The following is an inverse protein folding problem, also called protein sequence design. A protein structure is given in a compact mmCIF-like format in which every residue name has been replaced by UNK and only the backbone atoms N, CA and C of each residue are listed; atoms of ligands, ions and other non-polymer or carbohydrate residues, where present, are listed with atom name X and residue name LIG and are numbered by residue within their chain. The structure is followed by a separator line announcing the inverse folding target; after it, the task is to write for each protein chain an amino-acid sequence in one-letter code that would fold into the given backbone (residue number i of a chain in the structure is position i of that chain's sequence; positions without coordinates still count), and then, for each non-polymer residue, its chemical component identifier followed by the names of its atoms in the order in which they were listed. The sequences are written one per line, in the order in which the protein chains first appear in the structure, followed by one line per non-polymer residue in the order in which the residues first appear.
data_IF_944560031423
#
_entry.id   IF_944560031423
#
_cell.length_a   1.000
_cell.length_b   1.000
_cell.length_c   1.000
_cell.angle_alpha   90.00
_cell.angle_beta   90.00
_cell.angle_gamma   90.00
#
_symmetry.space_group_name_H-M   'P 1'
#
loop_
_entity.id
_entity.type
_entity.pdbx_description
1 polymer ?
#
# COMPACT_ATOMS: atom_id res chain seq x y z
N UNK A 1 29.86 -55.54 -32.34
CA UNK A 1 30.73 -56.21 -31.36
C UNK A 1 30.44 -55.67 -29.75
N UNK A 2 29.79 -56.59 -29.19
CA UNK A 2 30.31 -56.36 -27.67
C UNK A 2 32.11 -56.32 -27.36
N UNK A 3 32.33 -56.14 -26.27
CA UNK A 3 32.23 -56.84 -24.99
C UNK A 3 31.57 -56.45 -23.73
N UNK A 4 31.43 -56.97 -23.14
CA UNK A 4 30.98 -57.35 -21.59
C UNK A 4 32.54 -57.62 -21.08
N UNK A 5 32.76 -57.24 -19.88
CA UNK A 5 33.44 -58.51 -18.91
C UNK A 5 33.80 -57.38 -17.35
N UNK A 6 33.11 -57.44 -16.38
CA UNK A 6 33.59 -58.26 -15.66
C UNK A 6 35.16 -58.04 -14.59
N UNK A 7 35.52 -57.82 -13.48
CA UNK A 7 34.49 -58.17 -11.84
C UNK A 7 35.63 -57.08 -11.21
N UNK A 8 34.86 -57.25 -9.41
CA UNK A 8 35.14 -58.53 -8.89
C UNK A 8 33.97 -58.21 -7.70
N UNK A 9 33.76 -59.38 -6.54
CA UNK A 9 33.56 -59.77 -5.47
C UNK A 9 34.28 -59.52 -4.60
N UNK A 10 33.96 -59.02 -3.61
CA UNK A 10 34.08 -59.46 -2.05
C UNK A 10 32.92 -59.61 -0.98
N UNK A 11 32.91 -60.64 -0.17
CA UNK A 11 32.15 -61.38 0.32
C UNK A 11 32.54 -61.19 2.05
N UNK A 12 31.23 -60.63 2.61
CA UNK A 12 31.42 -61.55 3.64
C UNK A 12 30.01 -61.83 4.82
N UNK A 13 29.17 -62.48 4.87
CA UNK A 13 28.03 -62.97 5.89
C UNK A 13 28.51 -63.38 7.20
N UNK A 14 27.98 -62.64 8.28
CA UNK A 14 27.83 -63.08 9.26
C UNK A 14 26.54 -63.66 9.56
N UNK A 15 26.17 -64.34 10.17
CA UNK A 15 25.10 -65.23 10.00
C UNK A 15 23.77 -65.15 11.39
N UNK A 16 22.59 -64.94 11.11
CA UNK A 16 21.67 -65.04 12.82
C UNK A 16 22.02 -66.16 13.62
N UNK A 17 22.37 -66.06 14.96
CA UNK A 17 21.79 -66.74 15.62
C UNK A 17 20.79 -66.26 17.23
N UNK A 18 20.21 -67.22 17.41
CA UNK A 18 18.66 -67.04 18.03
C UNK A 18 19.33 -66.94 19.52
N UNK A 19 18.53 -66.31 20.07
CA UNK A 19 17.64 -66.15 21.93
C UNK A 19 18.52 -66.52 23.03
N UNK A 20 18.87 -65.83 24.23
CA UNK A 20 18.68 -66.12 25.34
C UNK A 20 18.44 -64.46 26.29
N UNK A 21 17.46 -64.22 27.19
CA UNK A 21 16.71 -63.10 27.50
C UNK A 21 17.69 -62.88 28.77
N UNK A 22 17.99 -61.10 28.90
CA UNK A 22 17.49 -60.29 29.86
C UNK A 22 16.54 -59.55 29.93
N UNK A 23 15.72 -59.85 31.02
CA UNK A 23 14.65 -59.03 31.60
C UNK A 23 15.55 -57.85 32.48
N UNK A 24 15.86 -56.74 31.27
CA UNK A 24 16.03 -55.77 31.88
C UNK A 24 14.79 -54.48 31.60
N UNK A 25 13.83 -54.28 33.00
CA UNK A 25 13.61 -53.01 33.24
C UNK A 25 13.80 -52.14 33.25
N UNK A 26 14.22 -51.63 32.16
CA UNK A 26 15.02 -50.26 32.37
C UNK A 26 13.93 -48.78 31.79
N UNK A 27 13.75 -48.00 32.87
CA UNK A 27 12.20 -47.05 32.89
C UNK A 27 12.83 -46.75 31.60
N UNK A 28 11.40 -46.49 30.61
CA UNK A 28 10.85 -45.77 30.01
C UNK A 28 10.28 -44.28 30.61
N UNK A 29 11.05 -43.58 30.90
CA UNK A 29 10.61 -42.35 31.33
C UNK A 29 10.22 -41.45 30.02
N UNK A 30 8.98 -41.62 29.77
CA UNK A 30 8.16 -41.37 28.46
C UNK A 30 8.28 -39.73 29.10
N UNK A 31 9.44 -39.44 28.21
CA UNK A 31 9.71 -37.54 28.33
C UNK A 31 8.35 -37.31 26.86
N UNK A 32 7.17 -36.76 28.28
CA UNK A 32 6.15 -35.86 27.63
C UNK A 32 6.15 -34.77 26.86
N UNK A 33 6.50 -35.58 25.39
CA UNK A 33 6.20 -34.57 24.24
C UNK A 33 5.54 -33.36 24.73
N UNK A 34 5.95 -32.40 25.13
CA UNK A 34 5.35 -31.32 24.71
C UNK A 34 4.60 -30.66 23.14
N UNK A 35 3.37 -31.21 23.12
CA UNK A 35 3.00 -31.50 21.81
C UNK A 35 3.02 -29.60 21.15
N UNK A 36 3.31 -29.35 20.69
CA UNK A 36 3.09 -27.68 20.01
C UNK A 36 1.61 -28.14 19.41
N UNK A 37 0.45 -27.13 19.07
CA UNK A 37 -0.52 -27.49 18.51
C UNK A 37 -0.55 -25.98 17.51
N UNK A 38 -0.50 -26.73 16.13
CA UNK A 38 -1.01 -25.55 15.29
C UNK A 38 -2.05 -24.55 15.90
N UNK A 39 -1.75 -23.00 15.64
CA UNK A 39 -2.36 -22.09 16.24
C UNK A 39 -2.13 -21.08 15.13
N UNK A 40 -3.77 -20.26 15.00
CA UNK A 40 -3.70 -19.45 13.69
C UNK A 40 -4.42 -18.17 13.76
N UNK A 41 -4.18 -16.98 13.89
CA UNK A 41 -4.71 -15.73 14.48
C UNK A 41 -4.41 -14.69 13.09
N UNK A 42 -5.89 -14.46 13.13
CA UNK A 42 -5.98 -13.05 11.36
C UNK A 42 -6.26 -11.24 12.14
N UNK A 43 -5.21 -10.79 11.64
CA UNK A 43 -5.41 -9.53 11.72
C UNK A 43 -5.59 -8.85 11.20
N UNK A 44 -6.20 -7.12 11.11
CA UNK A 44 -6.00 -6.31 10.04
C UNK A 44 -5.31 -5.67 10.44
N UNK A 45 -4.30 -5.15 9.88
CA UNK A 45 -3.49 -3.71 10.18
C UNK A 45 -3.92 -2.60 8.86
N UNK A 46 -3.68 -0.88 9.68
CA UNK A 46 -3.91 0.12 9.07
C UNK A 46 -2.48 0.20 8.67
N UNK A 47 -1.78 0.44 8.04
CA UNK A 47 -0.56 0.90 7.23
C UNK A 47 -0.19 1.98 6.54
N UNK A 48 0.32 2.86 7.08
CA UNK A 48 0.66 4.36 6.48
C UNK A 48 2.01 4.09 5.25
N UNK A 49 1.49 3.93 4.06
CA UNK A 49 2.32 4.16 2.99
C UNK A 49 2.64 5.35 2.01
N UNK A 50 3.79 6.12 2.03
CA UNK A 50 4.28 7.11 1.54
C UNK A 50 3.42 7.65 0.74
N UNK A 51 2.71 6.86 -1.01
CA UNK A 51 2.57 7.32 -1.59
C UNK A 51 0.90 7.38 -1.95
N UNK A 52 0.18 6.36 -1.27
CA UNK A 52 -0.79 5.94 -1.32
C UNK A 52 -1.80 6.32 0.36
N UNK A 53 -0.99 6.76 0.81
CA UNK A 53 -1.76 6.89 2.65
C UNK A 53 -1.82 5.54 3.11
N UNK A 54 -2.92 5.57 4.05
CA UNK A 54 -3.30 4.36 4.83
C UNK A 54 -3.93 3.35 4.15
N UNK A 55 -3.65 2.09 4.10
CA UNK A 55 -3.33 0.84 3.93
C UNK A 55 -4.30 0.04 4.59
N UNK A 56 -5.18 -0.61 4.48
CA UNK A 56 -5.68 -2.33 4.98
C UNK A 56 -4.71 -3.54 4.73
N UNK A 57 -4.40 -3.78 5.28
CA UNK A 57 -3.56 -5.22 4.88
C UNK A 57 -4.55 -6.26 6.25
N UNK A 58 -4.15 -7.83 5.87
CA UNK A 58 -4.80 -8.60 6.41
C UNK A 58 -3.88 -9.72 6.70
N UNK A 59 -3.28 -9.61 7.54
CA UNK A 59 -2.69 -10.68 7.95
C UNK A 59 -2.84 -12.06 8.76
N UNK A 60 -2.40 -13.30 8.54
CA UNK A 60 -3.10 -14.36 8.76
C UNK A 60 -1.37 -14.62 9.59
N UNK A 61 -1.73 -15.15 10.97
CA UNK A 61 -0.32 -15.74 11.82
C UNK A 61 -0.72 -16.96 11.56
N UNK A 62 0.59 -17.93 11.69
CA UNK A 62 0.18 -19.54 11.89
C UNK A 62 1.62 -19.87 12.85
N UNK A 63 1.39 -20.39 13.85
CA UNK A 63 2.70 -20.72 14.66
C UNK A 63 2.37 -21.92 15.19
N UNK A 64 3.49 -22.96 15.38
CA UNK A 64 3.40 -23.87 16.41
C UNK A 64 2.97 -23.41 17.87
N UNK A 65 2.70 -23.35 18.75
CA UNK A 65 2.91 -23.08 20.18
C UNK A 65 2.46 -24.56 21.28
N UNK A 66 3.52 -24.73 22.22
CA UNK A 66 3.33 -25.73 23.40
C UNK A 66 2.28 -25.19 24.33
N UNK A 67 1.11 -25.99 24.60
CA UNK A 67 0.17 -25.34 25.50
C UNK A 67 0.46 -25.59 27.05
N UNK A 68 1.66 -26.21 27.33
CA UNK A 68 1.98 -26.58 28.55
C UNK A 68 4.00 -26.26 28.28
N UNK A 69 4.17 -25.61 29.59
CA UNK A 69 5.41 -24.96 29.84
C UNK A 69 5.88 -25.41 30.93
N UNK A 70 7.56 -26.59 31.21
CA UNK A 70 7.83 -26.55 32.18
C UNK A 70 8.50 -25.21 33.14
N UNK A 71 7.79 -25.42 34.36
CA UNK A 71 9.20 -24.47 35.05
C UNK A 71 10.23 -24.44 35.35
N UNK A 72 10.69 -23.35 34.57
CA UNK A 72 12.25 -23.12 34.21
C UNK A 72 12.88 -24.01 33.14
N UNK A 73 11.98 -24.44 32.34
CA UNK A 73 12.01 -24.84 30.95
C UNK A 73 11.98 -24.45 30.10
N UNK A 74 13.05 -23.80 28.99
CA UNK A 74 12.87 -23.15 27.57
C UNK A 74 11.98 -23.22 26.69
N UNK A 75 10.98 -22.87 26.26
CA UNK A 75 9.71 -22.75 25.02
C UNK A 75 10.34 -23.50 23.90
N UNK A 76 11.53 -23.13 23.84
CA UNK A 76 12.20 -23.17 22.65
C UNK A 76 12.28 -22.19 21.45
N UNK A 77 12.79 -21.95 20.12
CA UNK A 77 12.75 -20.92 19.20
C UNK A 77 11.04 -21.39 18.47
N UNK A 78 10.55 -20.22 18.53
CA UNK A 78 8.99 -20.71 17.76
C UNK A 78 9.00 -20.27 16.24
N UNK A 79 8.81 -20.87 15.47
CA UNK A 79 8.84 -20.41 14.13
C UNK A 79 7.50 -20.00 13.92
N UNK A 80 7.59 -19.27 12.76
CA UNK A 80 6.45 -18.07 12.64
C UNK A 80 6.21 -17.96 11.53
N UNK A 81 5.03 -18.20 10.51
CA UNK A 81 4.55 -17.44 9.37
C UNK A 81 3.68 -16.96 9.33
N UNK A 82 3.65 -15.93 8.39
CA UNK A 82 2.15 -15.13 8.58
C UNK A 82 2.38 -14.64 6.73
N UNK A 83 1.22 -14.61 6.43
CA UNK A 83 0.37 -15.02 5.10
C UNK A 83 -0.13 -13.31 5.22
N UNK A 84 0.43 -12.31 4.33
CA UNK A 84 -0.21 -10.82 4.44
C UNK A 84 -0.85 -11.06 3.57
N UNK A 85 -2.23 -10.50 2.92
CA UNK A 85 -2.89 -10.11 1.71
C UNK A 85 -2.64 -8.36 1.57
N UNK A 86 -1.74 -7.91 0.45
CA UNK A 86 -2.21 -6.75 0.39
C UNK A 86 -2.62 -6.39 -0.64
N UNK A 87 -3.63 -5.23 -0.58
CA UNK A 87 -4.90 -4.85 -1.16
C UNK A 87 -4.18 -4.58 -2.62
N UNK A 88 -5.11 -4.17 -3.86
CA UNK A 88 -5.19 -4.06 -4.85
C UNK A 88 -4.80 -2.35 -4.83
N UNK A 89 -4.78 -1.30 -4.09
CA UNK A 89 -4.72 -0.32 -4.24
C UNK A 89 -3.05 -0.24 -3.82
N UNK A 90 -2.32 -1.09 -3.13
CA UNK A 90 -0.52 -1.37 -2.73
C UNK A 90 -0.52 -1.59 -3.85
N UNK A 91 -0.81 -3.14 -4.38
CA UNK A 91 -0.02 -3.02 -5.61
C UNK A 91 -0.05 -1.93 -6.86
N UNK A 92 -1.19 -1.45 -7.13
CA UNK A 92 -0.75 -0.16 -7.58
C UNK A 92 -0.03 0.78 -7.16
N UNK A 93 0.34 0.99 -6.42
CA UNK A 93 1.09 2.15 -5.91
C UNK A 93 2.68 1.24 -6.02
N UNK A 94 2.67 0.13 -6.19
CA UNK A 94 3.84 -0.43 -6.32
C UNK A 94 4.48 -0.59 -7.75
N UNK A 95 3.45 -0.72 -9.07
CA UNK A 95 3.45 -0.76 -9.78
C UNK A 95 3.73 0.56 -10.74
N UNK A 96 3.42 1.29 -10.37
CA UNK A 96 3.32 3.03 -10.31
C UNK A 96 4.46 3.56 -10.16
N UNK A 97 5.47 2.78 -9.42
CA UNK A 97 7.29 3.41 -8.96
C UNK A 97 7.65 2.33 -10.04
N UNK A 98 7.24 1.61 -10.85
CA UNK A 98 7.63 -0.02 -11.49
C UNK A 98 8.43 -1.16 -10.89
N UNK A 99 7.58 -1.08 -9.34
CA UNK A 99 7.98 -2.17 -8.87
C UNK A 99 7.77 -3.63 -9.64
N UNK A 100 8.64 -4.74 -9.39
CA UNK A 100 8.31 -5.91 -10.32
C UNK A 100 8.20 -6.84 -9.11
N UNK A 101 9.13 -6.22 -7.51
CA UNK A 101 9.28 -7.24 -6.47
C UNK A 101 9.12 -6.37 -5.45
N UNK A 102 8.65 -7.71 -4.39
CA UNK A 102 8.58 -6.18 -3.11
C UNK A 102 9.57 -7.34 -2.19
N UNK A 103 10.62 -6.92 -1.22
CA UNK A 103 11.39 -8.04 -0.20
C UNK A 103 11.69 -6.71 1.28
N UNK A 104 12.07 -7.33 2.10
CA UNK A 104 12.48 -6.33 3.04
C UNK A 104 12.44 -7.35 4.44
N UNK A 105 12.18 -6.30 5.41
CA UNK A 105 11.70 -7.08 6.86
C UNK A 105 10.47 -6.45 7.63
N UNK A 106 9.99 -7.58 8.64
CA UNK A 106 9.25 -7.01 9.38
C UNK A 106 9.35 -6.72 11.48
N UNK A 107 8.98 -5.99 12.16
CA UNK A 107 9.05 -6.13 13.49
C UNK A 107 7.93 -6.24 13.93
N UNK A 108 6.65 -7.38 14.40
CA UNK A 108 6.49 -7.89 15.15
C UNK A 108 6.04 -7.26 16.96
N UNK A 109 5.73 -6.75 17.17
CA UNK A 109 5.66 -6.30 19.00
C UNK A 109 4.91 -7.73 19.29
N UNK A 110 4.71 -7.88 19.93
CA UNK A 110 3.85 -8.94 21.25
C UNK A 110 4.01 -9.05 22.48
N UNK A 111 3.37 -9.02 23.22
CA UNK A 111 3.07 -9.29 24.76
C UNK A 111 3.10 -10.90 25.31
N UNK A 112 3.88 -11.35 26.22
CA UNK A 112 3.73 -12.03 26.98
C UNK A 112 3.59 -11.86 28.11
N UNK A 113 1.94 -11.91 28.68
CA UNK A 113 1.82 -12.46 30.22
C UNK A 113 1.64 -12.84 30.39
N UNK A 114 2.13 -13.55 31.41
CA UNK A 114 2.50 -14.77 32.35
C UNK A 114 2.22 -14.14 34.56
N UNK A 115 2.16 -15.25 35.04
CA UNK A 115 2.11 -14.55 36.44
C UNK A 115 3.29 -13.96 37.46
N UNK A 116 3.34 -12.80 37.18
CA UNK A 116 4.26 -12.12 38.09
C UNK A 116 5.16 -11.71 37.00
N UNK A 117 4.99 -11.70 35.82
CA UNK A 117 5.67 -11.03 34.81
C UNK A 117 4.64 -10.61 33.61
N UNK A 118 5.10 -9.19 33.17
CA UNK A 118 4.64 -8.68 31.62
C UNK A 118 5.74 -8.68 30.61
N UNK A 119 6.06 -9.52 29.77
CA UNK A 119 7.38 -9.13 28.61
C UNK A 119 6.79 -8.40 27.24
N UNK A 120 7.52 -7.56 26.68
CA UNK A 120 7.48 -7.03 25.49
C UNK A 120 8.45 -7.76 24.52
N UNK A 121 8.00 -8.63 23.74
CA UNK A 121 8.74 -9.55 22.94
C UNK A 121 8.52 -8.69 21.11
N UNK A 122 8.93 -8.50 20.69
CA UNK A 122 10.28 -7.61 19.40
C UNK A 122 10.63 -9.26 18.55
N UNK A 123 9.57 -9.92 17.60
CA UNK A 123 9.76 -10.97 17.03
C UNK A 123 10.38 -10.33 15.24
N UNK A 124 11.52 -10.59 14.80
CA UNK A 124 12.22 -10.51 13.61
C UNK A 124 11.59 -11.07 12.58
N UNK A 125 11.05 -10.71 11.64
CA UNK A 125 10.48 -11.34 10.22
C UNK A 125 10.82 -10.81 9.09
N UNK A 126 11.30 -12.00 8.44
CA UNK A 126 12.09 -12.00 7.23
C UNK A 126 10.50 -11.66 5.81
N UNK A 127 10.65 -10.76 5.32
CA UNK A 127 9.76 -10.81 4.08
C UNK A 127 10.58 -11.56 2.79
N UNK A 128 10.87 -12.61 1.95
CA UNK A 128 11.53 -12.57 1.25
C UNK A 128 11.21 -12.08 -0.49
N UNK A 129 12.08 -12.27 -1.21
CA UNK A 129 11.62 -11.67 -2.68
C UNK A 129 9.91 -12.10 -3.16
N UNK A 130 9.20 -11.12 -2.92
CA UNK A 130 7.96 -12.01 -3.24
C UNK A 130 7.54 -10.56 -5.02
N UNK A 131 7.07 -11.53 -5.97
CA UNK A 131 6.37 -11.39 -7.52
C UNK A 131 5.10 -10.11 -7.25
N UNK A 132 5.51 -8.99 -7.59
CA UNK A 132 4.38 -7.96 -7.47
C UNK A 132 3.66 -8.38 -8.33
N UNK A 133 2.64 -8.77 -8.70
CA UNK A 133 1.52 -8.71 -10.16
C UNK A 133 1.12 -7.68 -10.91
N UNK A 134 0.87 -7.68 -11.65
CA UNK A 134 0.59 -6.32 -12.30
C UNK A 134 -0.75 -5.83 -12.14
N UNK A 135 -1.83 -6.41 -12.00
CA UNK A 135 -2.67 -5.78 -10.87
C UNK A 135 -3.85 -6.72 -9.90
N UNK A 136 -4.79 -6.25 -9.17
CA UNK A 136 -5.67 -6.91 -7.99
C UNK A 136 -4.48 -7.19 -6.71
N UNK A 137 -5.41 -7.78 -5.30
CA UNK A 137 -4.89 -8.08 -4.33
C UNK A 137 -3.79 -9.22 -4.35
N UNK A 138 -2.78 -9.49 -3.79
CA UNK A 138 -1.74 -10.35 -3.55
C UNK A 138 -1.11 -11.07 -2.38
N UNK A 139 -1.37 -12.29 -2.28
CA UNK A 139 -0.14 -12.59 -0.83
C UNK A 139 1.26 -12.52 -0.82
N UNK A 140 1.30 -12.20 0.62
CA UNK A 140 3.25 -11.94 0.29
C UNK A 140 3.32 -12.92 1.66
N UNK A 141 3.94 -13.96 1.99
CA UNK A 141 4.16 -14.66 2.62
C UNK A 141 5.67 -14.99 3.26
N UNK A 142 6.10 -14.54 5.06
CA UNK A 142 7.20 -14.01 5.64
C UNK A 142 7.42 -15.01 6.83
N UNK A 143 8.32 -15.23 6.94
CA UNK A 143 9.21 -16.14 8.37
C UNK A 143 9.98 -15.19 9.18
N UNK A 144 9.52 -16.19 10.12
CA UNK A 144 10.65 -15.41 11.57
C UNK A 144 10.38 -16.49 12.52
N UNK A 145 11.14 -15.69 13.62
CA UNK A 145 11.88 -16.67 14.78
C UNK A 145 11.67 -15.96 15.95
N UNK A 146 10.69 -16.31 17.03
CA UNK A 146 10.80 -15.57 18.38
C UNK A 146 11.74 -16.47 19.09
N UNK A 147 12.56 -15.23 20.29
CA UNK A 147 13.16 -16.00 21.16
C UNK A 147 12.74 -17.10 22.20
N UNK A 148 13.21 -17.68 22.45
CA UNK A 148 12.97 -18.78 23.33
C UNK A 148 12.66 -17.86 24.88
N UNK A 149 12.06 -18.12 25.51
CA UNK A 149 11.66 -18.32 26.94
C UNK A 149 11.21 -18.99 27.94
N UNK A 150 11.61 -18.43 28.98
CA UNK A 150 11.55 -19.43 30.21
C UNK A 150 10.81 -19.17 31.34
N UNK A 151 10.13 -19.71 32.18
CA UNK A 151 9.48 -18.68 33.37
C UNK A 151 9.22 -19.45 34.57
N UNK A 152 9.48 -19.09 35.16
CA UNK A 152 9.75 -19.40 37.01
C UNK A 152 8.71 -19.45 37.99
N UNK A 153 7.35 -18.86 37.08
CA UNK A 153 6.43 -18.93 38.57
C UNK A 153 5.26 -20.26 37.52
N UNK A 154 4.45 -20.99 38.23
CA UNK A 154 3.42 -21.50 37.86
C UNK A 154 2.17 -20.96 36.99
N UNK A 155 0.97 -21.16 36.83
CA UNK A 155 -0.04 -20.68 35.99
C UNK A 155 -0.06 -20.20 34.92
N UNK A 156 -0.85 -19.56 34.40
CA UNK A 156 -1.56 -19.46 32.96
C UNK A 156 -0.64 -17.82 32.23
N UNK A 157 -0.33 -18.27 31.16
CA UNK A 157 0.91 -17.36 30.31
C UNK A 157 -0.32 -17.20 29.22
N UNK A 158 -0.02 -15.52 28.72
CA UNK A 158 -1.11 -15.49 27.34
C UNK A 158 -0.01 -14.32 26.30
N UNK A 159 -0.54 -14.90 25.40
CA UNK A 159 0.85 -14.32 23.88
C UNK A 159 -0.55 -13.18 23.16
N UNK A 160 -0.24 -12.21 23.02
CA UNK A 160 -1.04 -10.99 22.29
C UNK A 160 -0.14 -10.68 21.23
N UNK A 161 -0.76 -10.00 20.09
CA UNK A 161 -0.01 -10.06 18.93
C UNK A 161 -0.30 -8.80 19.09
N UNK A 162 0.77 -7.53 18.95
CA UNK A 162 0.66 -5.89 18.69
C UNK A 162 0.82 -5.12 17.40
N UNK A 163 1.19 -4.17 17.46
CA UNK A 163 1.82 -3.12 16.38
C UNK A 163 2.49 -3.94 15.78
N UNK A 164 2.66 -3.97 13.74
CA UNK A 164 3.77 -3.87 13.06
C UNK A 164 4.59 -2.89 12.63
N UNK A 165 5.99 -3.02 12.48
CA UNK A 165 6.87 -1.82 12.10
C UNK A 165 7.35 -3.13 10.73
N UNK A 166 7.05 -2.42 9.56
CA UNK A 166 7.39 -3.04 7.81
C UNK A 166 8.54 -2.12 7.57
N UNK A 167 9.70 -2.63 7.11
CA UNK A 167 10.67 -1.95 6.44
C UNK A 167 10.94 -2.78 5.40
N UNK A 168 10.05 -2.16 3.57
CA UNK A 168 10.42 -2.73 2.53
C UNK A 168 10.83 -2.24 1.43
N UNK A 169 11.62 -2.71 0.51
CA UNK A 169 12.27 -2.46 -0.58
C UNK A 169 11.50 -2.78 -1.65
N UNK A 170 10.71 -1.90 -2.37
CA UNK A 170 10.43 -2.36 -3.91
C UNK A 170 11.50 -2.28 -4.70
N UNK A 171 11.51 -3.11 -5.59
CA UNK A 171 12.60 -3.08 -7.03
C UNK A 171 11.86 -3.58 -7.90
N UNK A 172 13.06 -3.15 -9.20
CA UNK A 172 12.43 -3.14 -11.01
C UNK A 172 13.26 -4.43 -11.03
N UNK A 173 12.58 -4.78 -12.66
CA UNK A 173 13.09 -6.11 -12.76
C UNK A 173 14.34 -6.51 -13.02
N UNK A 174 15.34 -5.23 -13.32
CA UNK A 174 16.58 -5.10 -13.31
C UNK A 174 17.15 -5.52 -11.89
N UNK A 175 16.20 -5.96 -10.89
CA UNK A 175 16.91 -5.81 -9.34
C UNK A 175 17.39 -4.63 -8.86
N UNK A 176 17.58 -3.12 -9.33
CA UNK A 176 17.38 -2.13 -8.79
C UNK A 176 16.26 -1.67 -7.96
N UNK A 177 16.76 -0.85 -7.01
CA UNK A 177 15.72 0.06 -6.54
C UNK A 177 14.34 0.77 -6.89
N UNK A 178 13.52 1.34 -6.82
CA UNK A 178 12.44 1.84 -7.57
C UNK A 178 13.04 3.24 -6.84
N UNK A 179 12.52 4.30 -7.67
CA UNK A 179 12.08 5.81 -7.22
C UNK A 179 11.78 6.05 -5.94
N UNK A 180 11.34 4.91 -4.93
CA UNK A 180 10.67 5.30 -3.31
C UNK A 180 11.97 4.92 -2.80
N UNK A 181 12.49 3.96 -3.40
CA UNK A 181 14.03 3.63 -1.97
C UNK A 181 13.63 2.38 -1.35
N UNK A 182 14.24 2.31 0.35
CA UNK A 182 13.42 1.84 0.96
C UNK A 182 12.66 2.36 1.82
N UNK A 183 11.55 2.27 2.25
CA UNK A 183 10.98 2.74 3.22
C UNK A 183 10.31 1.95 4.34
N UNK A 184 10.13 2.96 5.77
CA UNK A 184 9.57 1.80 6.91
C UNK A 184 8.23 2.67 7.07
N UNK A 185 7.03 1.93 6.87
CA UNK A 185 5.51 1.72 7.55
C UNK A 185 5.51 0.96 9.05
N UNK A 186 4.71 1.88 10.05
CA UNK A 186 4.52 1.49 11.41
C UNK A 186 2.64 1.24 10.89
N UNK A 187 2.69 -0.04 10.99
CA UNK A 187 0.88 -0.52 11.11
C UNK A 187 0.60 -0.89 12.33
N UNK A 188 -0.27 -0.26 12.54
CA UNK A 188 -1.40 -0.06 13.48
C UNK A 188 -2.02 -1.51 13.25
N UNK A 189 -2.81 -1.94 14.63
CA UNK A 189 -3.43 -3.01 14.50
C UNK A 189 -5.03 -1.85 14.52
N UNK A 190 -6.09 -2.14 13.11
CA UNK A 190 -7.87 -2.40 13.57
C UNK A 190 -8.40 -2.31 15.20
N UNK A 191 -8.94 -1.38 15.09
CA UNK A 191 -9.60 -1.52 16.39
C UNK A 191 -10.79 -2.53 16.72
N UNK A 192 -10.86 -3.02 17.60
CA UNK A 192 -12.20 -3.76 18.14
C UNK A 192 -12.13 -6.20 17.73
N UNK A 193 -10.73 -5.71 16.74
CA UNK A 193 -10.50 -7.45 16.72
C UNK A 193 -9.40 -8.07 18.16
N UNK A 194 -9.99 -8.99 18.13
CA UNK A 194 -9.38 -10.38 18.87
C UNK A 194 -7.48 -10.27 18.66
N UNK A 195 -6.46 -9.83 20.02
CA UNK A 195 -5.55 -9.70 19.43
C UNK A 195 -4.71 -11.21 20.20
N UNK A 196 -5.34 -12.16 20.55
CA UNK A 196 -5.04 -13.53 21.60
C UNK A 196 -4.45 -14.13 20.53
N UNK A 197 -3.08 -14.52 20.54
CA UNK A 197 -2.68 -15.74 19.76
C UNK A 197 -3.16 -16.61 20.25
N UNK A 198 -2.63 -17.04 21.84
CA UNK A 198 -2.41 -18.52 22.33
C UNK A 198 -2.39 -18.05 24.03
N UNK A 199 -2.55 -19.05 24.39
CA UNK A 199 -2.88 -19.65 25.91
C UNK A 199 -2.22 -20.44 26.07
N UNK A 200 -0.76 -20.61 27.12
CA UNK A 200 -0.33 -21.64 27.69
C UNK A 200 -0.61 -22.03 29.20
N UNK A 201 -0.46 -22.82 29.84
CA UNK A 201 0.04 -23.43 31.46
C UNK A 201 1.26 -23.74 31.53
N UNK A 202 2.08 -22.72 32.28
CA UNK A 202 3.25 -22.75 33.19
C UNK A 202 3.34 -23.99 34.12
N UNK A 203 3.43 -24.96 34.30
CA UNK A 203 3.50 -26.15 35.32
C UNK A 203 4.29 -27.25 35.60
N UNK A 204 4.34 -28.00 36.38
CA UNK A 204 5.81 -28.71 36.72
C UNK A 204 5.69 -29.78 35.92
N UNK A 205 6.80 -30.23 35.09
CA UNK A 205 7.31 -31.94 34.61
C UNK A 205 7.95 -32.29 36.26
N UNK A 206 6.91 -32.69 36.71
CA UNK A 206 7.80 -33.44 37.89
C UNK A 206 6.65 -34.55 38.63
N UNK A 207 7.34 -35.82 38.47
CA UNK A 207 6.17 -36.54 39.00
C UNK A 207 6.51 -36.73 40.55
N UNK A 208 5.27 -36.96 41.47
CA UNK A 208 5.21 -36.71 42.83
C UNK A 208 3.71 -37.68 42.53
N UNK A 209 3.81 -38.61 43.24
CA UNK A 209 2.27 -39.69 43.80
C UNK A 209 1.83 -38.96 44.07
N UNK A 210 0.13 -38.81 43.68
CA UNK A 210 -1.15 -38.41 43.85
C UNK A 210 -1.15 -38.30 45.70
N UNK A 211 -1.48 -37.33 46.51
CA UNK A 211 -2.16 -37.85 47.38
C UNK A 211 -3.72 -38.12 47.16
N UNK A 212 -3.58 -39.77 47.25
CA UNK A 212 -4.76 -40.46 47.62
C UNK A 212 -5.62 -39.78 48.87
N UNK A 213 -6.26 -39.04 49.07
CA UNK A 213 -7.35 -38.99 50.06
C UNK A 213 -8.89 -38.35 49.99
N UNK A 214 -10.42 -38.94 49.52
CA UNK A 214 -11.21 -38.04 48.93
C UNK A 214 -11.52 -37.54 50.33
N UNK A 215 -12.22 -35.82 50.10
CA UNK A 215 -13.19 -35.14 51.13
C UNK A 215 -14.39 -36.21 51.08
N UNK A 216 -14.62 -36.93 52.27
CA UNK A 216 -15.89 -37.36 52.29
C UNK A 216 -16.77 -36.29 53.32
N UNK A 217 -17.35 -35.63 52.23
CA UNK A 217 -18.96 -34.61 52.97
C UNK A 217 -19.96 -34.40 51.72
N UNK A 218 -20.68 -35.03 51.48
CA UNK A 218 -21.85 -34.74 50.91
C UNK A 218 -22.22 -32.91 51.30
N UNK A 219 -23.20 -32.38 50.27
CA UNK A 219 -23.56 -31.19 50.81
C UNK A 219 -25.00 -32.11 50.81
N UNK A 220 -25.69 -32.32 51.93
CA UNK A 220 -26.94 -31.86 52.33
C UNK A 220 -27.81 -30.68 52.31
N UNK A 221 -28.34 -30.27 51.13
CA UNK A 221 -29.80 -29.64 51.03
C UNK A 221 -30.13 -29.64 49.77
N UNK A 222 -31.22 -29.74 48.93
CA UNK A 222 -31.92 -29.52 47.67
C UNK A 222 -32.52 -28.19 47.90
N UNK A 223 -32.61 -27.11 46.99
CA UNK A 223 -33.41 -25.98 47.08
C UNK A 223 -34.50 -26.40 46.91
N UNK A 224 -35.60 -26.18 47.41
CA UNK A 224 -37.20 -26.44 47.26
C UNK A 224 -37.71 -24.74 46.79
N UNK A 225 -37.84 -24.80 45.99
CA UNK A 225 -39.28 -24.20 45.30
C UNK A 225 -38.85 -23.78 43.92
N UNK A 226 -39.87 -24.41 43.11
CA UNK A 226 -40.56 -23.95 41.77
C UNK A 226 -40.95 -22.84 41.43
N UNK A 227 -40.61 -21.76 40.43
CA UNK A 227 -40.93 -20.64 40.05
C UNK A 227 -42.58 -21.25 39.12
N UNK A 228 -43.66 -21.39 39.98
CA UNK A 228 -45.26 -21.17 39.22
C UNK A 228 -45.68 -20.14 38.37
N UNK A 229 -45.60 -19.41 37.14
CA UNK A 229 -46.53 -19.22 36.47
C UNK A 229 -45.80 -18.86 34.94
N UNK A 230 -46.48 -19.17 34.15
CA UNK A 230 -46.64 -18.79 32.44
C UNK A 230 -46.91 -17.59 32.23
N UNK A 231 -46.85 -17.00 30.70
CA UNK A 231 -47.20 -15.88 30.78
C UNK A 231 -48.33 -16.76 29.46
N UNK A 232 -49.54 -16.66 29.77
CA UNK A 232 -50.33 -16.27 28.37
C UNK A 232 -50.54 -15.17 27.88
N UNK A 233 -50.29 -15.27 26.71
CA UNK A 233 -50.34 -14.47 25.59
C UNK A 233 -49.88 -14.11 23.98
N UNK A 234 -50.29 -14.98 23.28
CA UNK A 234 -49.14 -15.03 21.72
C UNK A 234 -50.00 -13.31 21.32
N UNK A 235 -48.86 -12.95 20.90
CA UNK A 235 -49.11 -11.61 20.17
C UNK A 235 -49.44 -12.18 18.23
N UNK A 236 -51.27 -11.61 18.09
CA UNK A 236 -51.67 -12.40 17.03
C UNK A 236 -51.05 -11.33 15.82
N UNK A 237 -51.08 -11.56 14.50
CA UNK A 237 -50.83 -10.92 13.46
C UNK A 237 -48.92 -10.65 13.38
N UNK A 238 -48.98 -11.50 11.82
CA UNK A 238 -47.71 -10.81 10.84
C UNK A 238 -47.58 -9.98 10.27
N UNK A 239 -46.60 -9.36 10.02
CA UNK A 239 -47.15 -7.86 8.90
C UNK A 239 -46.42 -9.01 7.74
N UNK A 240 -47.44 -8.45 6.98
CA UNK A 240 -48.00 -8.52 5.56
C UNK A 240 -46.48 -8.23 4.44
N UNK A 241 -46.44 -9.07 3.36
CA UNK A 241 -45.11 -8.62 2.49
C UNK A 241 -43.55 -8.07 2.84
N UNK A 242 -42.85 -8.70 2.47
CA UNK A 242 -41.32 -8.69 2.14
C UNK A 242 -40.96 -7.38 1.32
N UNK A 243 -40.17 -6.47 1.39
CA UNK A 243 -39.98 -6.05 0.10
C UNK A 243 -39.25 -6.58 -0.98
N UNK A 244 -40.29 -6.90 -2.01
CA UNK A 244 -39.25 -7.12 -3.20
C UNK A 244 -38.43 -6.47 -3.98
N UNK A 245 -37.34 -6.76 -3.42
CA UNK A 245 -35.93 -6.44 -4.60
C UNK A 245 -34.80 -5.97 -3.19
N UNK A 246 -33.97 -6.28 -3.51
CA UNK A 246 -32.55 -5.68 -2.93
C UNK A 246 -31.91 -4.98 -3.74
N UNK A 247 -31.65 -3.94 -3.60
CA UNK A 247 -31.02 -3.01 -4.59
C UNK A 247 -29.40 -3.36 -4.94
N UNK A 248 -29.96 -4.11 -6.30
CA UNK A 248 -29.01 -4.88 -7.38
C UNK A 248 -27.66 -3.84 -7.75
N UNK A 249 -26.61 -3.50 -7.08
CA UNK A 249 -25.39 -2.81 -7.27
C UNK A 249 -25.39 -2.21 -6.09
N UNK A 250 -24.40 -2.61 -5.23
CA UNK A 250 -23.84 -1.46 -4.44
C UNK A 250 -22.74 -0.52 -5.30
N UNK A 251 -22.67 0.75 -4.71
CA UNK A 251 -21.64 1.60 -5.81
C UNK A 251 -20.23 0.69 -5.81
N UNK A 252 -19.81 0.03 -6.64
CA UNK A 252 -18.41 -0.59 -6.73
C UNK A 252 -17.26 0.25 -6.60
N UNK A 253 -17.37 1.35 -6.14
CA UNK A 253 -16.36 2.24 -6.12
C UNK A 253 -16.56 2.85 -4.78
N UNK A 254 -15.63 2.62 -3.72
CA UNK A 254 -15.49 3.25 -3.00
C UNK A 254 -14.68 4.63 -3.11
N UNK A 255 -14.69 5.61 -2.61
CA UNK A 255 -14.12 7.40 -2.64
C UNK A 255 -12.70 6.85 -2.40
N UNK A 256 -12.08 6.27 -3.61
CA UNK A 256 -10.64 6.33 -3.95
C UNK A 256 -9.75 7.63 -3.28
N UNK A 257 -9.39 7.81 -2.15
CA UNK A 257 -9.25 9.17 -1.59
C UNK A 257 -7.37 8.77 -2.62
N UNK A 258 -7.69 9.15 -4.08
CA UNK A 258 -6.63 9.13 -5.05
C UNK A 258 -4.94 9.41 -4.28
N UNK A 259 -4.13 9.52 -5.16
CA UNK A 259 -2.93 9.18 -4.91
C UNK A 259 -2.34 10.64 -5.05
N UNK A 260 -1.87 11.76 -3.92
CA UNK A 260 -1.35 13.35 -4.52
C UNK A 260 -0.42 13.47 -4.43
N UNK A 261 -0.21 13.96 -5.99
CA UNK A 261 1.62 14.33 -6.06
C UNK A 261 1.34 15.94 -6.72
N UNK A 262 2.48 16.38 -6.17
CA UNK A 262 2.34 17.88 -6.40
C UNK A 262 3.61 18.20 -7.20
N UNK A 263 3.47 18.88 -8.26
CA UNK A 263 4.73 19.01 -9.23
C UNK A 263 4.76 20.33 -9.81
N UNK A 264 6.49 20.66 -9.58
CA UNK A 264 6.95 21.97 -10.04
C UNK A 264 7.06 21.97 -11.54
N UNK A 265 6.70 22.94 -12.20
CA UNK A 265 6.40 23.07 -13.75
C UNK A 265 7.86 24.29 -13.96
N UNK A 266 8.48 24.05 -15.00
CA UNK A 266 9.59 24.78 -15.19
C UNK A 266 9.44 24.17 -17.47
N UNK A 267 9.68 25.01 -17.60
CA UNK A 267 9.32 24.91 -19.26
C UNK A 267 9.67 26.16 -20.42
N UNK A 268 9.28 26.21 -21.45
CA UNK A 268 8.72 27.23 -22.37
C UNK A 268 7.58 26.53 -23.61
N UNK A 269 7.14 27.62 -23.97
CA UNK A 269 6.63 27.93 -25.33
C UNK A 269 6.67 28.38 -26.43
N UNK A 270 6.89 27.55 -27.65
CA UNK A 270 7.03 28.83 -28.92
C UNK A 270 6.41 28.99 -29.96
N UNK A 271 6.08 29.85 -29.79
CA UNK A 271 4.82 30.68 -30.88
C UNK A 271 5.06 30.52 -32.52
N UNK A 272 4.95 29.39 -33.17
CA UNK A 272 4.63 29.45 -34.46
C UNK A 272 5.51 30.61 -35.13
N UNK A 273 4.11 31.14 -35.33
CA UNK A 273 3.56 32.43 -36.29
C UNK A 273 4.11 34.01 -35.74
N UNK A 274 4.27 34.00 -35.06
CA UNK A 274 4.92 34.84 -33.99
C UNK A 274 6.30 35.00 -33.56
N UNK A 275 7.39 34.09 -34.20
CA UNK A 275 8.61 33.50 -34.45
C UNK A 275 9.53 33.86 -32.22
N UNK A 276 8.68 33.66 -31.74
CA UNK A 276 8.85 34.23 -30.37
C UNK A 276 8.60 33.20 -29.01
N UNK A 277 9.40 33.04 -28.12
CA UNK A 277 9.75 31.72 -26.98
C UNK A 277 9.07 32.61 -25.61
N UNK A 278 7.83 32.21 -24.87
CA UNK A 278 7.87 32.21 -23.35
C UNK A 278 8.34 31.31 -22.45
N UNK A 279 8.69 31.52 -21.78
CA UNK A 279 9.00 30.80 -20.49
C UNK A 279 7.88 30.05 -19.70
N UNK A 280 7.51 29.27 -19.20
CA UNK A 280 6.25 28.59 -18.57
C UNK A 280 7.09 28.27 -17.05
N UNK A 281 6.28 28.53 -16.43
CA UNK A 281 6.58 28.16 -14.64
C UNK A 281 5.84 28.28 -14.15
N UNK A 282 5.34 27.22 -12.77
CA UNK A 282 4.38 27.07 -11.71
C UNK A 282 4.26 25.97 -11.46
N UNK A 283 3.04 25.31 -10.86
CA UNK A 283 2.66 24.26 -9.93
C UNK A 283 1.67 23.07 -10.38
N UNK A 284 1.25 21.94 -10.41
CA UNK A 284 0.53 21.22 -10.85
C UNK A 284 0.11 20.16 -9.44
N UNK A 285 -1.14 20.54 -8.73
CA UNK A 285 -1.40 19.18 -7.98
C UNK A 285 -1.99 18.44 -8.40
N UNK A 286 -1.50 17.27 -8.42
CA UNK A 286 -2.62 16.28 -9.05
C UNK A 286 -2.98 15.62 -8.24
N UNK A 287 -4.02 14.88 -8.00
CA UNK A 287 -5.05 13.58 -7.35
C UNK A 287 -5.01 12.08 -8.35
N UNK A 288 -4.13 11.54 -8.60
CA UNK A 288 -4.41 10.32 -9.19
C UNK A 288 -5.30 9.42 -8.83
N UNK A 289 -5.95 8.66 -9.61
CA UNK A 289 -6.84 7.27 -9.45
C UNK A 289 -5.86 6.12 -10.29
N UNK A 290 -5.50 5.38 -9.20
CA UNK A 290 -4.81 4.40 -9.90
C UNK A 290 -5.40 3.07 -10.70
N UNK A 291 -6.28 3.11 -9.83
CA UNK A 291 -7.35 1.92 -10.83
C UNK A 291 -7.81 2.25 -11.23
N UNK A 292 -8.70 3.16 -11.59
CA UNK A 292 -8.92 4.26 -13.07
C UNK A 292 -7.95 4.28 -14.13
N UNK A 293 -6.98 4.38 -13.99
CA UNK A 293 -5.88 5.05 -15.14
C UNK A 293 -5.85 6.42 -14.91
N UNK A 294 -6.33 7.01 -14.41
CA UNK A 294 -6.53 8.47 -14.86
C UNK A 294 -6.15 9.46 -13.40
N UNK A 295 -6.16 10.75 -13.43
CA UNK A 295 -5.85 11.48 -12.70
C UNK A 295 -6.52 12.87 -13.09
N UNK A 296 -7.13 13.99 -12.02
CA UNK A 296 -7.44 14.92 -12.27
C UNK A 296 -6.08 15.83 -11.55
N UNK A 297 -6.52 16.79 -11.57
CA UNK A 297 -5.41 18.44 -10.94
C UNK A 297 -5.72 19.67 -11.06
N UNK A 298 -5.20 20.19 -10.04
CA UNK A 298 -5.52 22.10 -10.03
C UNK A 298 -4.08 22.49 -10.88
N UNK A 299 -3.97 23.12 -12.02
CA UNK A 299 -2.90 23.76 -12.47
C UNK A 299 -3.10 25.60 -12.21
N UNK A 300 -1.75 25.51 -11.46
CA UNK A 300 -1.25 27.08 -11.58
C UNK A 300 0.34 27.58 -12.00
N UNK A 301 -0.19 28.11 -13.15
CA UNK A 301 0.89 28.52 -14.20
C UNK A 301 1.15 30.46 -13.38
N UNK A 302 2.26 30.38 -13.39
CA UNK A 302 2.72 31.65 -13.37
C UNK A 302 2.72 32.86 -14.04
N UNK A 303 2.58 33.95 -14.25
CA UNK A 303 2.40 34.94 -14.82
C UNK A 303 3.81 35.15 -15.62
N UNK A 304 4.07 35.03 -16.84
CA UNK A 304 5.08 35.38 -17.66
C UNK A 304 5.08 36.96 -18.78
N UNK A 305 6.50 36.36 -18.96
CA UNK A 305 6.66 37.64 -20.44
C UNK A 305 7.19 36.82 -21.94
N UNK A 306 6.78 37.64 -22.61
CA UNK A 306 7.39 36.80 -24.12
C UNK A 306 7.79 38.03 -25.60
N UNK A 307 8.92 38.12 -26.25
CA UNK A 307 8.93 38.96 -26.95
C UNK A 307 8.87 37.96 -28.37
N UNK A 308 8.16 39.22 -29.36
CA UNK A 308 7.55 38.40 -30.63
C UNK A 308 8.01 39.32 -31.84
N UNK A 309 7.66 38.66 -32.71
CA UNK A 309 7.95 39.74 -34.01
C UNK A 309 6.84 39.56 -35.03
N UNK A 310 5.98 40.11 -35.33
CA UNK A 310 4.84 40.38 -35.87
C UNK A 310 5.21 40.71 -37.38
N UNK A 311 4.46 39.52 -38.33
CA UNK A 311 4.87 39.77 -39.42
C UNK A 311 6.62 39.30 -40.08
N UNK A 312 7.21 38.78 -39.12
CA UNK A 312 8.74 38.65 -39.45
C UNK A 312 9.75 39.77 -38.35
N UNK A 313 8.96 41.38 -38.54
CA UNK A 313 9.78 42.21 -38.78
C UNK A 313 9.49 43.09 -37.46
N UNK A 314 8.42 43.75 -37.27
CA UNK A 314 7.95 44.22 -36.44
C UNK A 314 7.88 43.21 -34.34
N UNK A 315 8.67 43.92 -33.64
CA UNK A 315 9.31 43.75 -32.10
C UNK A 315 8.01 43.95 -31.38
N UNK A 316 7.43 42.95 -30.91
CA UNK A 316 6.39 43.35 -30.04
C UNK A 316 6.83 42.56 -28.66
N UNK A 317 6.26 42.65 -27.84
CA UNK A 317 6.33 42.48 -26.10
C UNK A 317 5.04 42.28 -25.43
N UNK A 318 4.87 41.07 -24.80
CA UNK A 318 3.42 41.00 -24.15
C UNK A 318 3.41 40.74 -22.55
N UNK A 319 3.18 40.95 -21.55
CA UNK A 319 3.29 40.05 -20.25
C UNK A 319 1.62 39.58 -20.36
N UNK A 320 1.83 38.35 -20.02
CA UNK A 320 0.52 37.01 -20.30
C UNK A 320 0.35 36.16 -18.69
N UNK A 321 -1.07 36.45 -18.27
CA UNK A 321 -1.14 35.90 -17.06
C UNK A 321 -2.24 34.40 -17.75
N UNK A 322 -2.30 33.56 -16.67
CA UNK A 322 -2.78 32.35 -17.38
C UNK A 322 -4.26 31.62 -16.17
N UNK A 323 -5.15 32.01 -16.98
CA UNK A 323 -6.33 31.23 -15.83
C UNK A 323 -7.25 29.94 -16.09
N UNK A 324 -6.82 29.36 -15.57
CA UNK A 324 -7.12 27.44 -15.71
C UNK A 324 -9.12 27.59 -16.06
N UNK A 325 -8.96 26.88 -16.80
CA UNK A 325 -10.72 26.63 -16.58
C UNK A 325 -10.92 25.15 -16.30
N UNK A 326 -12.01 24.93 -15.42
CA UNK A 326 -11.86 23.65 -15.11
C UNK A 326 -10.85 23.23 -14.67
N UNK A 327 -10.80 21.52 -14.45
CA UNK A 327 -10.08 20.58 -13.83
C UNK A 327 -9.13 19.98 -14.84
N UNK A 328 -8.12 20.14 -14.52
CA UNK A 328 -7.11 19.46 -15.71
C UNK A 328 -7.19 17.89 -15.11
N UNK A 329 -7.15 17.25 -16.45
CA UNK A 329 -7.34 15.64 -16.50
C UNK A 329 -6.36 15.00 -17.10
N UNK A 330 -6.11 13.87 -16.92
CA UNK A 330 -5.55 12.89 -17.99
C UNK A 330 -5.58 11.36 -17.24
N UNK A 331 -4.39 10.85 -18.13
CA UNK A 331 -4.40 9.12 -18.20
C UNK A 331 -2.82 9.20 -17.60
N UNK A 332 -2.80 8.32 -16.30
CA UNK A 332 -1.75 7.58 -16.11
C UNK A 332 -1.47 5.95 -16.12
N UNK A 333 -0.14 5.91 -17.03
CA UNK A 333 -0.11 4.54 -17.12
C UNK A 333 1.79 4.56 -16.98
N UNK A 334 2.02 3.19 -16.72
CA UNK A 334 3.08 2.80 -15.99
C UNK A 334 4.14 3.40 -17.11
N UNK A 335 5.23 4.25 -16.89
CA UNK A 335 5.94 5.08 -17.49
C UNK A 335 5.38 6.37 -18.49
N UNK A 336 4.12 6.17 -18.53
CA UNK A 336 3.74 7.08 -19.58
C UNK A 336 2.22 8.20 -19.26
N UNK A 337 2.41 9.19 -19.42
CA UNK A 337 1.25 9.78 -19.12
C UNK A 337 0.64 10.87 -19.85
N UNK A 338 -0.62 11.01 -20.09
CA UNK A 338 -1.28 12.21 -20.71
C UNK A 338 -1.82 13.47 -20.27
N UNK A 339 -1.54 14.46 -20.86
CA UNK A 339 -2.60 15.54 -19.75
C UNK A 339 -3.59 16.51 -20.70
N UNK A 340 -4.52 16.95 -20.43
CA UNK A 340 -5.69 17.65 -21.06
C UNK A 340 -6.10 18.59 -19.91
N UNK A 341 -6.16 19.65 -20.96
CA UNK A 341 -6.95 20.92 -19.84
C UNK A 341 -7.15 22.63 -20.62
N UNK A 342 -7.94 23.21 -19.89
CA UNK A 342 -8.39 24.34 -20.50
C UNK A 342 -7.98 25.49 -20.25
N UNK A 343 -7.59 26.44 -21.34
CA UNK A 343 -6.62 27.63 -20.27
C UNK A 343 -7.18 29.27 -20.90
N UNK A 344 -7.28 29.81 -20.11
CA UNK A 344 -7.86 31.06 -20.60
C UNK A 344 -6.48 31.58 -20.77
N UNK A 345 -5.67 32.37 -21.62
CA UNK A 345 -4.48 33.26 -22.00
C UNK A 345 -4.73 34.46 -21.95
N UNK A 346 -4.46 35.07 -21.15
CA UNK A 346 -4.92 36.73 -20.96
C UNK A 346 -3.34 37.29 -21.15
N UNK A 347 -3.61 38.28 -22.11
CA UNK A 347 -2.51 39.42 -22.34
C UNK A 347 -3.19 40.69 -21.04
N UNK A 348 -1.98 40.81 -20.47
CA UNK A 348 -2.57 42.03 -19.47
C UNK A 348 -1.44 43.23 -19.95
N UNK A 349 -0.62 43.15 -20.93
CA UNK A 349 -0.24 44.50 -21.47
C UNK A 349 0.84 43.95 -22.14
N UNK A 350 0.40 44.60 -23.64
CA UNK A 350 1.20 44.54 -25.25
C UNK A 350 1.83 45.56 -25.40
N UNK A 351 2.98 45.37 -25.57
CA UNK A 351 4.43 46.72 -26.14
C UNK A 351 4.28 46.32 -27.69
N UNK A 352 4.87 47.86 -28.45
CA UNK A 352 5.19 47.88 -29.75
C UNK A 352 6.10 49.17 -29.61
N UNK A 353 7.14 48.50 -29.93
CA UNK A 353 8.70 48.60 -30.20
C UNK A 353 8.61 49.80 -28.87
N UNK A 354 8.19 49.20 -27.74
CA UNK A 354 8.78 49.41 -26.08
C UNK A 354 7.99 50.09 -25.67
N UNK A 355 6.35 51.11 -26.22
CA UNK A 355 5.41 51.14 -25.83
C UNK A 355 4.24 50.88 -25.81
N UNK A 356 3.91 50.60 -24.62
CA UNK A 356 2.79 50.24 -23.81
C UNK A 356 1.57 50.06 -25.03
N UNK A 357 1.22 49.66 -25.77
CA UNK A 357 -0.44 50.19 -26.61
C UNK A 357 -1.75 49.68 -26.13
N UNK A 358 -1.65 48.38 -25.00
CA UNK A 358 -2.55 48.32 -24.28
C UNK A 358 -1.83 47.70 -22.91
N UNK A 359 -3.21 47.94 -21.45
CA UNK A 359 -2.79 47.25 -20.47
C UNK A 359 -4.31 46.94 -20.08
N UNK A 360 -4.35 46.04 -19.17
CA UNK A 360 -5.59 45.68 -18.64
C UNK A 360 -5.77 43.77 -18.63
N UNK A 361 -7.03 43.60 -18.19
CA UNK A 361 -7.01 42.01 -17.85
C UNK A 361 -8.14 41.35 -18.68
N UNK A 362 -8.80 42.20 -19.88
CA UNK A 362 -10.00 41.88 -20.36
C UNK A 362 -9.02 41.03 -21.93
N UNK A 363 -8.13 41.30 -22.31
CA UNK A 363 -7.78 40.60 -23.80
C UNK A 363 -7.66 39.45 -23.93
N UNK A 364 -8.53 38.80 -24.07
CA UNK A 364 -8.09 36.76 -24.13
C UNK A 364 -9.16 36.49 -25.29
N UNK A 365 -9.20 35.26 -25.85
CA UNK A 365 -9.46 34.64 -26.61
C UNK A 365 -10.97 34.50 -26.27
N UNK A 366 -12.52 34.40 -26.80
CA UNK A 366 -13.39 34.06 -26.81
C UNK A 366 -14.13 32.55 -26.06
N UNK A 367 -12.94 31.88 -26.81
CA UNK A 367 -13.02 30.18 -25.84
C UNK A 367 -11.38 29.69 -25.37
N UNK A 368 -11.53 29.04 -24.29
CA UNK A 368 -10.52 28.65 -23.53
C UNK A 368 -9.37 27.78 -24.71
N UNK A 369 -8.29 27.53 -24.60
CA UNK A 369 -7.31 27.13 -25.26
C UNK A 369 -7.28 25.86 -24.73
N UNK A 370 -7.60 24.81 -25.77
CA UNK A 370 -7.08 23.19 -25.23
C UNK A 370 -5.69 22.90 -25.33
N UNK A 371 -5.26 22.35 -24.05
CA UNK A 371 -3.90 22.01 -24.27
C UNK A 371 -3.77 20.54 -23.97
N UNK A 372 -3.41 19.94 -24.72
CA UNK A 372 -3.12 18.27 -24.82
C UNK A 372 -1.52 18.48 -24.88
N UNK A 373 -1.35 16.99 -23.81
CA UNK A 373 0.55 16.91 -23.96
C UNK A 373 0.74 15.32 -23.46
N UNK A 374 1.83 14.98 -23.86
CA UNK A 374 2.16 13.78 -23.85
C UNK A 374 3.65 13.50 -23.13
N UNK A 375 3.80 12.52 -22.47
CA UNK A 375 5.37 12.39 -21.99
C UNK A 375 6.07 12.26 -23.54
N UNK A 376 7.52 12.70 -23.21
CA UNK A 376 8.32 11.51 -24.01
C UNK A 376 9.48 11.10 -23.04
N UNK A 377 9.65 10.00 -23.62
CA UNK A 377 10.26 8.42 -22.69
C UNK A 377 9.65 7.92 -21.77
N UNK A 378 10.55 8.22 -20.48
CA UNK A 378 9.70 7.13 -19.74
C UNK A 378 9.79 8.45 -18.64
N UNK A 379 7.95 8.22 -18.29
CA UNK A 379 8.09 9.09 -17.02
C UNK A 379 8.03 8.69 -15.64
N UNK A 380 8.29 9.03 -14.55
CA UNK A 380 8.22 8.46 -13.16
C UNK A 380 7.37 9.34 -12.36
N UNK A 381 6.51 8.77 -11.97
CA UNK A 381 5.37 9.80 -11.37
C UNK A 381 5.83 10.34 -10.09
N UNK A 382 7.06 9.59 -9.61
CA UNK A 382 7.83 9.82 -7.79
C UNK A 382 8.93 10.42 -8.38
N UNK A 383 9.45 11.07 -9.55
CA UNK A 383 10.38 12.23 -9.88
C UNK A 383 10.00 13.03 -11.13
N UNK A 384 9.22 12.70 -11.88
CA UNK A 384 8.46 13.71 -13.12
C UNK A 384 8.90 13.53 -14.18
N UNK A 385 9.10 14.20 -14.91
CA UNK A 385 9.66 14.38 -16.04
C UNK A 385 9.35 14.71 -17.20
N UNK A 386 9.60 14.70 -18.39
CA UNK A 386 9.30 15.46 -19.81
C UNK A 386 7.66 15.54 -20.34
N UNK A 387 7.11 16.25 -20.70
CA UNK A 387 6.31 16.46 -21.20
C UNK A 387 5.67 17.20 -22.32
N UNK A 388 5.11 16.97 -24.03
CA UNK A 388 5.67 17.91 -25.09
C UNK A 388 4.01 18.09 -25.80
N UNK A 389 3.61 19.01 -26.30
CA UNK A 389 2.43 18.91 -26.88
C UNK A 389 2.28 20.31 -28.15
N UNK A 390 1.30 20.21 -28.60
CA UNK A 390 0.95 21.50 -29.74
C UNK A 390 -0.62 22.44 -29.03
N UNK A 391 -0.41 23.08 -29.32
CA UNK A 391 -1.60 24.12 -29.21
C UNK A 391 -2.17 25.03 -30.65
N UNK A 392 -3.05 25.76 -30.44
CA UNK A 392 -3.14 26.76 -31.10
C UNK A 392 -3.99 28.29 -30.27
N UNK A 393 -3.47 29.13 -30.76
CA UNK A 393 -4.17 30.42 -30.20
C UNK A 393 -5.19 31.25 -31.46
N UNK A 394 -6.68 31.02 -30.63
CA UNK A 394 -7.49 31.98 -31.25
C UNK A 394 -6.85 33.42 -31.55
N UNK A 395 -7.45 33.93 -32.21
CA UNK A 395 -7.77 35.61 -32.31
C UNK A 395 -8.37 35.86 -30.45
N UNK A 396 -7.70 36.99 -29.92
CA UNK A 396 -8.18 37.49 -29.04
C UNK A 396 -8.75 39.11 -29.38
N UNK A 397 -9.98 39.06 -28.18
CA UNK A 397 -10.72 39.90 -28.23
C UNK A 397 -10.67 40.88 -26.94
N UNK A 398 -11.74 42.39 -27.25
CA UNK A 398 -10.99 43.29 -25.63
C UNK A 398 -10.43 43.41 -25.87
N UNK A 399 -9.19 43.88 -26.14
CA UNK A 399 -8.01 44.68 -25.93
C UNK A 399 -8.00 45.77 -26.16
N UNK A 400 -8.71 46.46 -25.55
CA UNK A 400 -9.23 48.22 -26.06
C UNK A 400 -9.16 48.33 -27.12
N UNK A 401 -9.49 49.80 -27.68
CA UNK A 401 -9.51 50.72 -28.56
C UNK A 401 -8.87 49.89 -29.72
N UNK A 402 -7.90 49.19 -29.49
CA UNK A 402 -6.66 48.21 -30.98
C UNK A 402 -7.03 46.98 -30.71
N UNK A 403 -8.36 46.55 -30.55
CA UNK A 403 -8.65 45.14 -30.24
C UNK A 403 -8.52 44.82 -31.87
N UNK A 404 -9.49 45.37 -32.64
CA UNK A 404 -9.14 45.00 -34.07
C UNK A 404 -7.51 44.73 -35.10
N UNK A 405 -7.27 45.59 -33.81
CA UNK A 405 -5.29 45.49 -34.60
C UNK A 405 -4.57 44.10 -33.98
N UNK A 406 -4.98 44.33 -32.32
CA UNK A 406 -3.68 43.27 -31.81
C UNK A 406 -4.37 42.12 -31.93
N UNK A 407 -5.65 41.54 -31.91
CA UNK A 407 -6.61 40.31 -32.06
C UNK A 407 -6.04 39.65 -32.98
N UNK A 408 -5.87 39.92 -34.38
CA UNK A 408 -5.91 39.24 -35.66
C UNK A 408 -3.76 38.56 -35.25
N UNK A 409 -2.93 39.53 -34.57
CA UNK A 409 -1.80 39.30 -34.82
C UNK A 409 -1.52 38.20 -33.61
N UNK A 410 -2.78 37.72 -32.58
CA UNK A 410 -2.33 36.77 -31.61
C UNK A 410 -2.57 35.26 -32.35
N UNK A 411 -3.37 35.42 -33.19
CA UNK A 411 -3.85 33.96 -33.40
C UNK A 411 -2.19 32.93 -34.21
N UNK A 412 -2.70 32.00 -33.49
CA UNK A 412 -1.17 31.37 -34.05
C UNK A 412 -1.28 29.56 -34.23
N UNK A 413 -1.03 29.23 -35.09
CA UNK A 413 -1.78 27.40 -34.92
C UNK A 413 -0.53 26.72 -34.52
N UNK A 414 -0.22 25.47 -34.30
CA UNK A 414 0.80 24.65 -34.35
C UNK A 414 2.15 25.06 -33.94
N UNK A 415 1.06 25.96 -32.87
CA UNK A 415 2.69 25.84 -31.31
C UNK A 415 2.93 24.88 -30.41
N UNK A 416 4.38 24.89 -29.94
CA UNK A 416 4.59 24.00 -29.55
C UNK A 416 4.77 24.14 -28.08
N UNK A 417 5.31 23.25 -26.79
CA UNK A 417 4.74 23.29 -25.73
C UNK A 417 5.86 22.32 -25.23
N UNK A 418 6.76 22.54 -24.32
CA UNK A 418 7.78 21.95 -23.79
C UNK A 418 7.74 22.07 -22.43
N UNK A 419 7.38 21.15 -21.62
CA UNK A 419 7.77 21.47 -19.98
C UNK A 419 8.42 20.08 -19.41
N UNK A 420 8.87 20.50 -18.30
CA UNK A 420 9.37 19.15 -16.89
C UNK A 420 8.92 19.57 -16.24
N UNK A 421 8.10 18.48 -15.18
CA UNK A 421 7.80 18.04 -14.18
C UNK A 421 8.71 17.76 -13.14
N UNK A 422 9.00 18.55 -12.20
CA UNK A 422 9.76 18.13 -11.11
C UNK A 422 9.15 17.60 -10.02
N UNK A 423 9.44 16.25 -8.89
CA UNK A 423 8.50 16.18 -8.20
C UNK A 423 8.30 17.17 -6.76
N UNK A 424 7.39 17.79 -6.49
CA UNK A 424 7.86 18.78 -5.22
C UNK A 424 7.74 18.30 -3.94
N UNK A 425 8.99 18.40 -3.51
CA UNK A 425 9.04 17.47 -2.13
C UNK A 425 8.37 18.35 -0.76
#
# INVERSE_FOLDING_TARGET
MSPRKVSKKLVAGITVTSAAGLVAAGLLVGGGSSSAEPVSLTLNYTCPFPLIGNQNIKAVIKTDLPTKIGIGEPSGEIKITAVTTVPETATQGLTLVGATTVEGSAQAASTVAAPGITLPVNVPITVPKTNVPASGAFDVTATGSAPSLSFQQAGEAKITVGDLKLTLTPKKADGTETGLGTFDSACTQVPGQNNLLHTFTIGGGGGTTPPTTPPTTPPTTPPTTPPTTPPTTPPTTPPTTPPTTPPTTPPTTPPNNGVKVNYDITGSSTLKSLNGTVKLGGEFNATADLAAGKYTGDLKLNPTSGQFKILGFLPAESSIAFKPVGTASGTVTTGAITFNGKLDVVLTQVSLFGIPIYMGDTCKSPNPTDISLKSVGNFDVLKGGKITGTYNLAQTTNCGPLSDFIGPFVTSSGNTIDIDLAIKK
#
